data_IF_865163951930
#
_entry.id   IF_865163951930
#
_cell.length_a   1.000
_cell.length_b   1.000
_cell.length_c   1.000
_cell.angle_alpha   90.00
_cell.angle_beta   90.00
_cell.angle_gamma   90.00
#
_symmetry.space_group_name_H-M   'P 1'
#
loop_
_entity.id
_entity.type
_entity.pdbx_description
1 polymer ?
#
# COMPACT_ATOMS: atom_id res chain seq x y z
N UNK A 1 -2.17 -52.99 22.82
CA UNK A 1 -2.73 -52.92 21.18
C UNK A 1 -4.57 -53.23 21.12
N UNK A 2 -5.04 -52.37 20.91
CA UNK A 2 -6.49 -53.35 20.33
C UNK A 2 -6.61 -53.42 19.45
N UNK A 3 -7.33 -54.27 19.10
CA UNK A 3 -6.92 -55.01 17.62
C UNK A 3 -8.68 -54.35 17.59
N UNK A 4 -8.52 -53.19 16.35
CA UNK A 4 -10.55 -53.30 15.67
C UNK A 4 -10.89 -54.42 14.73
N UNK A 5 -11.45 -55.49 15.09
CA UNK A 5 -12.12 -56.48 14.25
C UNK A 5 -13.34 -55.75 13.50
N UNK A 6 -12.62 -55.42 11.50
CA UNK A 6 -13.71 -55.16 10.81
C UNK A 6 -14.89 -55.98 10.35
N UNK A 7 -15.85 -56.19 11.04
CA UNK A 7 -16.88 -56.90 10.38
C UNK A 7 -17.38 -56.91 9.22
N UNK A 8 -17.25 -58.25 8.30
CA UNK A 8 -17.35 -58.33 7.18
C UNK A 8 -19.49 -58.35 7.36
N UNK A 9 -20.08 -57.55 6.58
CA UNK A 9 -21.49 -57.69 7.10
C UNK A 9 -21.72 -58.32 6.00
N UNK A 10 -21.41 -58.26 4.75
CA UNK A 10 -22.03 -59.03 3.65
C UNK A 10 -20.82 -59.00 2.43
N UNK A 11 -20.63 -60.10 1.90
CA UNK A 11 -19.80 -60.55 0.76
C UNK A 11 -19.87 -61.42 -0.11
N UNK A 12 -20.03 -61.14 -1.54
CA UNK A 12 -20.53 -61.37 -2.48
C UNK A 12 -21.89 -61.01 -3.10
N UNK A 13 -22.25 -59.64 -2.82
CA UNK A 13 -23.39 -59.23 -3.40
C UNK A 13 -23.18 -58.46 -4.52
N UNK A 14 -23.48 -58.84 -5.56
CA UNK A 14 -23.52 -58.09 -7.03
C UNK A 14 -24.35 -57.06 -7.25
N UNK A 15 -23.48 -55.60 -6.96
CA UNK A 15 -24.22 -54.24 -7.12
C UNK A 15 -24.18 -54.21 -8.76
N UNK A 16 -25.67 -54.05 -9.12
CA UNK A 16 -26.10 -53.87 -10.28
C UNK A 16 -25.82 -52.57 -10.31
N UNK A 17 -25.49 -52.17 -11.07
CA UNK A 17 -24.85 -51.10 -11.53
C UNK A 17 -26.09 -50.37 -12.15
N UNK A 18 -27.26 -49.40 -12.37
CA UNK A 18 -27.90 -48.85 -13.29
C UNK A 18 -27.10 -48.38 -14.22
N UNK A 19 -27.49 -48.43 -15.57
CA UNK A 19 -27.03 -47.52 -16.82
C UNK A 19 -27.40 -46.36 -16.88
N UNK A 20 -28.46 -45.84 -16.66
CA UNK A 20 -28.78 -44.73 -17.06
C UNK A 20 -28.47 -43.43 -16.25
N UNK A 21 -27.90 -42.74 -17.41
CA UNK A 21 -27.64 -41.20 -16.92
C UNK A 21 -28.15 -40.49 -15.95
N UNK A 22 -27.78 -40.30 -14.43
CA UNK A 22 -28.26 -40.09 -13.20
C UNK A 22 -27.87 -38.25 -13.41
N UNK A 23 -28.85 -37.76 -13.98
CA UNK A 23 -28.21 -36.02 -13.78
C UNK A 23 -28.69 -35.49 -12.73
N UNK A 24 -27.70 -34.92 -11.85
CA UNK A 24 -27.84 -34.29 -10.74
C UNK A 24 -27.81 -32.90 -10.67
N UNK A 25 -29.36 -32.27 -10.63
CA UNK A 25 -28.91 -30.76 -10.71
C UNK A 25 -28.08 -30.23 -9.55
N UNK A 26 -27.29 -29.16 -10.26
CA UNK A 26 -26.47 -28.14 -9.47
C UNK A 26 -26.97 -27.85 -7.90
N UNK A 27 -26.40 -27.97 -7.05
CA UNK A 27 -27.26 -27.86 -5.94
C UNK A 27 -27.45 -26.35 -5.13
N UNK A 28 -26.58 -25.49 -5.98
CA UNK A 28 -26.49 -24.25 -6.44
C UNK A 28 -26.37 -23.61 -7.96
N UNK A 29 -27.50 -23.13 -8.30
CA UNK A 29 -27.62 -22.62 -9.86
C UNK A 29 -26.96 -20.98 -9.68
N UNK A 30 -26.40 -20.61 -8.40
CA UNK A 30 -25.97 -19.36 -8.07
C UNK A 30 -24.18 -19.74 -8.22
N UNK A 31 -23.63 -19.37 -9.16
CA UNK A 31 -22.05 -18.89 -8.99
C UNK A 31 -22.50 -17.83 -8.01
N UNK A 32 -21.24 -17.37 -6.64
CA UNK A 32 -21.21 -16.43 -6.03
C UNK A 32 -20.46 -15.15 -7.15
N UNK A 33 -21.30 -14.99 -7.99
CA UNK A 33 -20.76 -13.39 -8.54
C UNK A 33 -20.56 -12.46 -7.64
N UNK A 34 -19.67 -11.96 -7.10
CA UNK A 34 -19.60 -10.99 -6.25
C UNK A 34 -19.18 -10.15 -7.23
N UNK A 35 -20.01 -9.42 -7.78
CA UNK A 35 -20.13 -8.46 -8.44
C UNK A 35 -21.76 -7.42 -8.36
N UNK A 36 -21.53 -6.56 -7.51
CA UNK A 36 -22.73 -5.72 -7.04
C UNK A 36 -22.27 -5.52 -5.99
N UNK A 37 -21.95 -4.14 -6.16
CA UNK A 37 -21.78 -2.83 -5.20
C UNK A 37 -21.07 -2.89 -3.95
N UNK A 38 -19.82 -2.54 -3.79
CA UNK A 38 -18.95 -2.15 -2.64
C UNK A 38 -17.17 -2.23 -2.67
N UNK A 39 -16.40 -2.53 -4.06
CA UNK A 39 -14.97 -2.39 -4.26
C UNK A 39 -15.09 -1.38 -3.99
N UNK A 40 -15.71 -0.19 -4.41
CA UNK A 40 -14.72 1.16 -4.14
C UNK A 40 -14.96 1.88 -2.43
N UNK A 41 -16.79 1.16 -1.83
CA UNK A 41 -16.43 1.46 -0.75
C UNK A 41 -14.74 0.83 0.44
N UNK A 42 -14.67 -0.15 0.00
CA UNK A 42 -13.91 -1.13 0.93
C UNK A 42 -12.24 -0.11 0.48
N UNK A 43 -12.03 0.59 -0.47
CA UNK A 43 -10.79 0.79 -1.10
C UNK A 43 -11.02 2.39 -0.45
N UNK A 44 -11.99 3.09 -0.89
CA UNK A 44 -12.13 4.71 -0.07
C UNK A 44 -11.57 4.17 1.79
N UNK A 45 -12.79 3.12 1.94
CA UNK A 45 -12.64 2.93 3.75
C UNK A 45 -10.93 2.77 3.85
N UNK A 46 -10.40 1.95 3.36
CA UNK A 46 -8.87 1.89 3.50
C UNK A 46 -8.18 3.21 3.12
N UNK A 47 -8.20 3.77 2.24
CA UNK A 47 -7.43 5.04 2.53
C UNK A 47 -8.15 6.16 2.80
N UNK A 48 -9.43 5.93 3.66
CA UNK A 48 -9.77 6.95 4.78
C UNK A 48 -9.10 6.49 5.82
N UNK A 49 -9.32 5.11 6.66
CA UNK A 49 -8.18 4.52 7.71
C UNK A 49 -6.62 4.75 7.66
N UNK A 50 -6.32 4.72 6.45
CA UNK A 50 -4.91 5.22 6.21
C UNK A 50 -4.36 6.61 6.52
N UNK A 51 -5.87 7.71 6.19
CA UNK A 51 -5.44 8.71 6.43
C UNK A 51 -5.63 9.08 7.90
N UNK A 52 -6.22 8.53 8.22
CA UNK A 52 -6.73 8.68 9.87
C UNK A 52 -5.68 8.22 10.34
N UNK A 53 -5.46 7.31 10.56
CA UNK A 53 -4.21 6.68 11.22
C UNK A 53 -3.10 6.99 11.16
N UNK A 54 -2.63 7.70 10.16
CA UNK A 54 -1.13 8.09 9.36
C UNK A 54 -1.06 9.66 9.71
N UNK A 55 -2.08 10.18 8.94
CA UNK A 55 -1.97 11.65 9.32
C UNK A 55 -2.80 12.72 9.84
N UNK A 56 -3.91 11.71 10.76
CA UNK A 56 -4.59 12.42 11.74
C UNK A 56 -3.85 13.99 12.63
N UNK A 57 -2.69 13.28 13.13
CA UNK A 57 -1.68 14.23 13.99
C UNK A 57 -0.91 15.11 13.32
N UNK A 58 -0.78 15.24 12.05
CA UNK A 58 -0.51 16.14 11.27
C UNK A 58 -1.43 17.39 10.92
N UNK A 59 -0.69 18.13 12.05
CA UNK A 59 -1.49 19.72 11.75
C UNK A 59 -1.08 20.56 9.98
N UNK A 60 -1.91 20.12 9.12
CA UNK A 60 -1.34 20.27 8.36
C UNK A 60 -3.24 20.11 7.21
N UNK A 61 -2.79 21.07 6.32
CA UNK A 61 -4.34 20.87 5.37
C UNK A 61 -4.29 19.88 4.44
N UNK A 62 -5.26 19.08 4.03
CA UNK A 62 -5.37 17.97 2.56
C UNK A 62 -4.54 18.73 1.43
N UNK A 63 -4.02 19.58 1.62
CA UNK A 63 -3.45 19.95 -0.13
C UNK A 63 -2.22 19.88 0.24
N UNK A 64 -1.58 20.43 1.67
CA UNK A 64 0.13 20.16 1.59
C UNK A 64 0.59 18.72 2.02
N UNK A 65 -0.63 18.00 2.65
CA UNK A 65 -0.58 16.82 2.52
C UNK A 65 -0.14 15.56 1.23
N UNK A 66 -1.07 16.39 0.72
CA UNK A 66 -1.07 15.80 -0.69
C UNK A 66 0.26 16.18 -1.65
N UNK A 67 0.84 17.75 -1.37
CA UNK A 67 1.89 18.30 -1.87
C UNK A 67 3.37 17.64 -1.50
N UNK A 68 2.91 17.30 -0.21
CA UNK A 68 4.20 16.97 -0.08
C UNK A 68 4.63 14.78 -0.36
N UNK A 69 3.64 14.55 -0.64
CA UNK A 69 3.36 13.14 -0.73
C UNK A 69 4.27 13.56 -2.47
N UNK A 70 3.79 14.46 -3.08
CA UNK A 70 3.89 14.51 -4.29
C UNK A 70 5.54 15.15 -4.53
N UNK A 71 5.71 15.95 -3.63
CA UNK A 71 7.48 16.03 -3.22
C UNK A 71 8.32 15.08 -2.93
N UNK A 72 8.00 14.10 -2.37
CA UNK A 72 8.39 13.07 -1.65
C UNK A 72 8.32 11.89 -3.01
N UNK A 73 7.48 11.81 -3.52
CA UNK A 73 7.34 10.28 -4.80
C UNK A 73 7.90 11.05 -5.78
N UNK A 74 8.04 12.23 -6.36
CA UNK A 74 9.23 12.84 -7.34
C UNK A 74 10.64 13.22 -6.72
N UNK A 75 11.14 12.99 -5.43
CA UNK A 75 12.66 13.05 -5.01
C UNK A 75 13.07 11.33 -5.01
N UNK A 76 12.29 10.11 -5.11
CA UNK A 76 12.52 9.26 -5.15
C UNK A 76 12.56 8.90 -7.14
N UNK A 77 11.74 9.03 -7.91
CA UNK A 77 11.87 9.30 -9.03
C UNK A 77 13.33 10.15 -9.63
N UNK A 78 13.62 11.11 -8.86
CA UNK A 78 14.83 11.69 -9.22
C UNK A 78 16.18 11.32 -8.29
N UNK A 79 15.32 10.04 -7.62
CA UNK A 79 17.10 9.53 -7.21
C UNK A 79 18.08 8.55 -8.02
N UNK A 80 19.38 9.18 -7.99
CA UNK A 80 19.96 8.50 -9.26
C UNK A 80 20.12 7.07 -9.14
N UNK A 81 19.69 6.12 -8.06
CA UNK A 81 19.85 5.13 -7.93
C UNK A 81 18.24 4.14 -8.29
N UNK A 82 17.93 5.31 -8.80
CA UNK A 82 16.09 4.52 -9.04
C UNK A 82 15.97 3.88 -10.19
N UNK A 83 15.94 4.31 -11.21
CA UNK A 83 15.98 3.75 -12.70
C UNK A 83 17.19 2.72 -12.34
N UNK A 84 18.21 2.25 -11.85
CA UNK A 84 18.99 1.48 -12.09
C UNK A 84 18.80 0.42 -11.10
N UNK A 85 18.28 0.78 -9.97
CA UNK A 85 18.69 -0.51 -8.65
C UNK A 85 17.22 -1.09 -9.04
N UNK A 86 16.00 -0.24 -9.09
CA UNK A 86 14.75 -0.57 -8.70
C UNK A 86 13.84 -1.00 -10.50
N UNK A 87 14.01 0.38 -11.32
CA UNK A 87 13.35 -0.08 -13.05
C UNK A 87 14.13 -0.89 -13.63
N UNK A 88 15.00 -1.25 -13.85
CA UNK A 88 15.83 -2.10 -14.84
C UNK A 88 16.55 -3.25 -13.66
N UNK A 89 15.86 -3.71 -12.86
CA UNK A 89 16.07 -5.06 -11.70
C UNK A 89 15.00 -5.47 -12.28
N UNK A 90 15.59 -6.83 -12.60
CA UNK A 90 14.32 -8.03 -12.78
C UNK A 90 14.21 -9.17 -11.41
N UNK A 91 15.21 -8.47 -10.62
CA UNK A 91 14.87 -9.48 -9.25
C UNK A 91 14.02 -8.92 -8.33
N UNK A 92 13.10 -9.43 -7.93
CA UNK A 92 12.17 -9.18 -6.75
C UNK A 92 12.49 -8.52 -5.77
N UNK A 93 13.17 -9.33 -4.97
CA UNK A 93 13.78 -9.12 -3.54
C UNK A 93 14.82 -8.03 -3.77
N UNK A 94 15.97 -8.08 -4.68
CA UNK A 94 16.54 -7.15 -4.81
C UNK A 94 16.31 -5.38 -4.59
N UNK A 95 14.88 -5.46 -5.90
CA UNK A 95 14.48 -4.72 -6.34
C UNK A 95 13.57 -3.65 -4.81
N UNK A 96 13.03 -4.28 -4.30
CA UNK A 96 12.04 -4.15 -3.12
C UNK A 96 13.28 -3.89 -2.28
N UNK A 97 14.63 -4.27 -1.55
CA UNK A 97 15.60 -4.07 -0.71
C UNK A 97 16.32 -2.06 -1.87
N UNK A 98 16.40 -2.42 -2.84
CA UNK A 98 16.67 -1.06 -3.18
C UNK A 98 15.56 0.02 -2.89
N UNK A 99 14.39 -0.22 -3.16
CA UNK A 99 13.62 0.84 -3.14
C UNK A 99 13.40 1.12 -2.08
N UNK A 100 13.52 0.55 -0.72
CA UNK A 100 13.69 0.37 0.61
C UNK A 100 14.78 1.50 0.97
N UNK A 101 15.85 0.89 0.42
CA UNK A 101 16.91 2.13 0.33
C UNK A 101 16.84 3.42 0.32
N UNK A 102 16.34 3.64 -0.81
CA UNK A 102 16.14 5.01 -1.92
C UNK A 102 14.71 5.81 -0.86
N UNK A 103 13.98 5.46 -0.21
CA UNK A 103 12.70 5.67 0.27
C UNK A 103 13.37 6.02 1.61
N UNK A 104 14.70 5.34 2.23
CA UNK A 104 15.12 6.02 3.45
C UNK A 104 15.66 6.93 3.46
N UNK A 105 17.13 7.04 2.04
CA UNK A 105 17.35 8.11 2.09
C UNK A 105 16.51 9.51 1.60
N UNK A 106 15.77 9.36 0.71
CA UNK A 106 14.55 10.56 0.42
C UNK A 106 14.25 11.07 1.84
N UNK A 107 13.92 9.90 2.94
CA UNK A 107 13.39 10.43 3.89
C UNK A 107 14.18 11.53 4.71
N UNK A 108 15.67 10.68 5.09
CA UNK A 108 16.61 11.52 5.57
C UNK A 108 16.87 12.83 5.02
N UNK A 109 17.18 13.18 3.92
CA UNK A 109 17.50 13.98 2.84
C UNK A 109 16.41 15.17 3.40
N UNK A 110 14.99 14.91 3.37
CA UNK A 110 14.26 15.93 3.63
C UNK A 110 14.04 16.32 5.09
N UNK A 111 14.27 15.38 5.66
CA UNK A 111 14.53 15.87 7.35
C UNK A 111 15.71 16.65 7.31
N UNK A 112 16.55 16.34 6.69
CA UNK A 112 18.08 17.61 6.58
C UNK A 112 17.64 18.65 5.93
N UNK A 113 17.07 18.92 5.14
CA UNK A 113 16.63 20.27 4.49
C UNK A 113 15.71 20.78 5.36
N UNK A 114 14.62 20.07 5.94
CA UNK A 114 13.62 20.98 7.28
C UNK A 114 14.70 21.91 8.34
N UNK A 115 15.60 20.83 8.68
CA UNK A 115 16.22 20.91 9.71
C UNK A 115 17.39 22.12 9.47
N UNK A 116 18.07 22.17 7.77
CA UNK A 116 19.00 23.36 7.84
C UNK A 116 18.17 24.58 7.48
N UNK A 117 16.83 24.86 7.01
CA UNK A 117 16.30 25.62 7.24
C UNK A 117 15.69 26.37 8.35
N UNK A 118 15.46 25.47 9.35
CA UNK A 118 15.09 25.66 10.77
C UNK A 118 16.62 26.51 11.62
N UNK A 119 17.59 25.81 11.25
CA UNK A 119 18.93 26.52 11.70
C UNK A 119 19.20 27.54 11.12
N UNK A 120 18.69 28.03 9.52
CA UNK A 120 18.90 29.51 9.09
C UNK A 120 17.70 30.25 9.25
N UNK A 121 16.69 29.93 9.72
CA UNK A 121 15.67 31.20 10.51
C UNK A 121 16.39 31.50 11.80
N UNK A 122 17.18 30.65 12.36
CA UNK A 122 17.83 31.43 13.90
C UNK A 122 18.71 32.48 13.60
N UNK A 123 19.48 32.56 12.40
CA UNK A 123 20.29 33.64 11.81
C UNK A 123 19.59 35.12 11.61
N UNK A 124 19.52 36.29 12.28
CA UNK A 124 18.64 37.30 12.53
C UNK A 124 19.06 37.67 11.08
N UNK A 125 20.43 38.05 9.85
CA UNK A 125 20.23 38.64 8.96
C UNK A 125 19.35 37.91 8.05
N UNK A 126 19.49 36.37 7.65
CA UNK A 126 18.06 35.72 6.84
C UNK A 126 17.07 35.80 6.92
N UNK A 127 16.52 35.89 8.68
CA UNK A 127 15.52 36.31 9.16
C UNK A 127 14.76 37.69 8.38
N UNK A 128 15.67 38.25 8.84
CA UNK A 128 14.94 40.02 8.37
C UNK A 128 14.91 39.87 6.46
N UNK A 129 15.77 39.35 5.94
CA UNK A 129 15.66 39.53 4.20
C UNK A 129 14.45 38.55 3.93
N UNK A 130 14.41 37.53 5.01
CA UNK A 130 13.00 36.47 4.35
C UNK A 130 12.08 37.18 4.76
N UNK A 131 11.95 38.03 6.03
CA UNK A 131 10.63 39.08 6.43
C UNK A 131 9.88 39.68 5.64
N UNK A 132 11.34 40.69 4.53
CA UNK A 132 11.10 41.49 3.91
C UNK A 132 10.67 41.06 2.60
N UNK A 133 11.19 39.84 2.37
CA UNK A 133 10.50 39.23 1.01
C UNK A 133 9.55 38.91 0.95
N UNK A 134 9.00 38.39 1.91
CA UNK A 134 7.45 37.56 2.08
C UNK A 134 6.53 38.72 2.38
N UNK A 135 6.95 39.61 3.00
CA UNK A 135 5.88 40.79 3.01
C UNK A 135 5.81 41.28 1.80
N UNK A 136 6.93 41.73 0.87
CA UNK A 136 6.91 42.12 -0.71
C UNK A 136 6.06 41.45 -1.28
N UNK A 137 5.85 39.86 -1.28
CA UNK A 137 4.50 39.01 -1.92
C UNK A 137 3.77 39.12 -1.60
N UNK A 138 3.22 39.16 -0.36
CA UNK A 138 1.65 39.99 0.25
C UNK A 138 0.98 41.12 -0.14
N UNK A 139 1.52 41.83 -0.21
CA UNK A 139 1.77 43.48 -0.33
C UNK A 139 1.58 43.83 -1.55
N UNK A 140 1.47 42.54 -2.81
CA UNK A 140 1.28 42.72 -3.96
C UNK A 140 -0.39 42.36 -4.33
#
# INVERSE_FOLDING_TARGET
MSTYGIERVRLNESLLLDKDETSLDPANANPRGAHGDDETDALDEIIRDFNDRWFADWEATPEDKRQVYETFTQRIADHPDYQQKYVDNLDPYTRELAFKKIFDDVALSMRKFQMEFAKRLMDDQFKQEFRNSTRRYLDR
#
